data_IF_847529233886
#
_entry.id   IF_847529233886
#
_cell.length_a   1.000
_cell.length_b   1.000
_cell.length_c   1.000
_cell.angle_alpha   90.00
_cell.angle_beta   90.00
_cell.angle_gamma   90.00
#
_symmetry.space_group_name_H-M   'P 1'
#
loop_
_entity.id
_entity.type
_entity.pdbx_description
1 polymer ?
#
# COMPACT_ATOMS: atom_id res chain seq x y z
N UNK A 1 -6.23 0.19 27.91
CA UNK A 1 -4.96 0.50 27.38
C UNK A 1 -5.80 1.29 25.92
N UNK A 2 -5.02 2.52 25.84
CA UNK A 2 -5.08 3.16 24.76
C UNK A 2 -4.51 2.31 23.98
N UNK A 3 -4.90 2.03 23.00
CA UNK A 3 -4.15 2.04 21.70
C UNK A 3 -3.98 2.98 21.50
N UNK A 4 -2.76 3.37 20.50
CA UNK A 4 -2.04 4.66 20.21
C UNK A 4 -3.20 4.85 18.59
N UNK A 5 -4.51 5.01 18.24
CA UNK A 5 -4.86 5.02 17.15
C UNK A 5 -3.62 6.17 16.49
N UNK A 6 -3.25 5.27 15.22
CA UNK A 6 -1.76 5.61 14.23
C UNK A 6 -2.86 6.67 13.65
N UNK A 7 -2.43 7.63 13.38
CA UNK A 7 -2.71 8.63 11.80
C UNK A 7 -2.93 8.21 10.86
N UNK A 8 -3.85 7.91 9.91
CA UNK A 8 -3.37 7.34 8.54
C UNK A 8 -2.14 7.54 7.78
N UNK A 9 -1.71 8.82 8.12
CA UNK A 9 -0.53 9.15 7.72
C UNK A 9 0.78 8.09 8.56
N UNK A 10 0.75 8.45 9.81
CA UNK A 10 1.41 7.97 10.24
C UNK A 10 1.38 6.12 10.26
N UNK A 11 0.65 5.28 9.90
CA UNK A 11 0.57 4.09 9.61
C UNK A 11 0.70 3.68 8.43
N UNK A 12 0.75 4.63 7.41
CA UNK A 12 1.53 4.76 5.88
C UNK A 12 2.85 4.54 6.41
N UNK A 13 3.74 5.55 7.09
CA UNK A 13 4.91 5.51 7.42
C UNK A 13 5.79 4.00 7.93
N UNK A 14 4.94 3.45 8.60
CA UNK A 14 5.16 2.39 9.33
C UNK A 14 4.94 1.11 8.62
N UNK A 15 4.21 0.97 7.46
CA UNK A 15 3.71 0.15 6.84
C UNK A 15 4.99 0.79 5.80
N UNK A 16 5.02 1.59 5.09
CA UNK A 16 6.06 2.07 3.96
C UNK A 16 7.70 1.51 4.63
N UNK A 17 7.63 1.84 5.76
CA UNK A 17 9.13 1.49 6.22
C UNK A 17 9.02 0.01 6.56
N UNK A 18 8.36 -0.86 6.75
CA UNK A 18 8.90 -2.34 6.94
C UNK A 18 8.62 -2.50 5.43
N UNK A 19 7.76 -2.66 4.33
CA UNK A 19 8.07 -3.00 2.90
C UNK A 19 9.36 -2.42 2.26
N UNK A 20 9.43 -1.23 3.16
CA UNK A 20 10.77 -0.75 1.92
C UNK A 20 11.87 -1.77 2.60
N UNK A 21 12.40 -1.89 3.39
CA UNK A 21 13.37 -2.75 3.98
C UNK A 21 13.15 -4.39 3.87
N UNK A 22 12.32 -4.68 3.47
CA UNK A 22 11.73 -6.36 3.04
C UNK A 22 12.08 -6.35 1.74
N UNK A 23 12.09 -5.62 0.74
CA UNK A 23 12.28 -5.47 -0.59
C UNK A 23 13.36 -5.16 -0.89
N UNK A 24 14.17 -4.52 0.51
CA UNK A 24 15.38 -3.44 0.53
C UNK A 24 15.18 -2.25 -1.27
N UNK A 25 14.53 -1.88 -0.63
CA UNK A 25 14.00 -0.20 -1.83
C UNK A 25 13.54 0.67 -0.97
N UNK A 26 14.30 1.97 -1.23
CA UNK A 26 14.40 3.14 -1.10
C UNK A 26 12.71 3.50 -0.83
N UNK A 27 11.74 4.24 0.59
CA UNK A 27 10.68 4.14 0.62
C UNK A 27 10.16 5.27 -0.55
N UNK A 28 11.07 6.25 -0.71
CA UNK A 28 10.70 7.05 -1.71
C UNK A 28 10.18 6.64 -3.08
N UNK A 29 11.29 5.91 -3.64
CA UNK A 29 10.99 4.93 -5.04
C UNK A 29 9.84 4.01 -4.88
N UNK A 30 9.43 3.75 -3.77
CA UNK A 30 7.55 3.06 -3.53
C UNK A 30 6.95 3.96 -3.61
N UNK A 31 6.77 5.52 -3.08
CA UNK A 31 6.01 6.76 -3.69
C UNK A 31 6.12 7.54 -4.98
N UNK A 32 6.85 7.67 -5.35
CA UNK A 32 7.16 8.85 -6.23
C UNK A 32 7.43 8.12 -7.60
N UNK A 33 7.21 8.96 -8.70
CA UNK A 33 7.53 9.15 -9.96
C UNK A 33 8.93 9.53 -10.41
N UNK A 34 9.56 8.98 -11.67
CA UNK A 34 8.51 8.71 -12.62
C UNK A 34 7.89 6.71 -11.84
N UNK A 35 6.95 6.40 -12.74
CA UNK A 35 6.71 5.04 -12.34
C UNK A 35 7.71 4.03 -12.86
N UNK A 36 8.51 3.74 -11.52
CA UNK A 36 9.49 2.33 -12.21
C UNK A 36 8.68 1.00 -12.22
N UNK A 37 8.57 0.64 -13.80
CA UNK A 37 7.70 -0.60 -13.50
C UNK A 37 8.47 -1.85 -12.95
N UNK A 38 9.63 -1.46 -12.29
CA UNK A 38 10.56 -2.90 -12.14
C UNK A 38 9.51 -3.73 -11.27
N UNK A 39 9.63 -5.18 -11.53
CA UNK A 39 8.54 -5.79 -10.81
C UNK A 39 8.59 -5.55 -9.39
N UNK A 40 9.84 -5.49 -8.78
CA UNK A 40 10.05 -5.65 -7.57
C UNK A 40 9.83 -4.39 -6.85
N UNK A 41 9.60 -2.93 -7.36
CA UNK A 41 8.89 -1.82 -6.94
C UNK A 41 7.38 -1.97 -7.30
N UNK A 42 6.85 -2.27 -8.25
CA UNK A 42 5.68 -3.04 -8.49
C UNK A 42 4.74 -3.95 -7.21
N UNK A 43 5.40 -5.19 -6.83
CA UNK A 43 5.24 -5.86 -6.26
C UNK A 43 5.04 -4.90 -4.58
N UNK A 44 6.09 -4.16 -4.12
CA UNK A 44 6.10 -3.32 -2.98
C UNK A 44 4.86 -2.33 -2.88
N UNK A 45 4.76 -1.71 -4.08
CA UNK A 45 3.38 -0.74 -4.37
C UNK A 45 1.90 -1.32 -3.55
N UNK A 46 2.25 -3.09 -4.54
CA UNK A 46 0.74 -3.24 -3.92
C UNK A 46 0.92 -4.26 -2.32
N UNK A 47 1.59 -3.99 -1.83
CA UNK A 47 1.83 -4.67 -0.78
C UNK A 47 1.52 -3.32 0.31
N UNK A 48 2.21 -2.67 0.27
CA UNK A 48 1.70 -1.41 1.08
C UNK A 48 -0.12 -1.10 1.00
N UNK A 49 -0.23 -0.77 -0.34
CA UNK A 49 -1.65 -1.37 -0.54
C UNK A 49 -2.64 -1.87 0.13
N UNK A 50 -2.38 -3.31 -0.10
CA UNK A 50 -2.98 -4.22 0.53
C UNK A 50 -3.11 -4.03 2.23
N UNK A 51 -1.76 -3.72 2.64
CA UNK A 51 -1.99 -3.64 3.88
C UNK A 51 -3.01 -2.53 4.59
N UNK A 52 -2.52 -1.60 4.12
CA UNK A 52 -3.49 -0.27 4.12
C UNK A 52 -5.47 -0.22 4.15
N UNK A 53 -5.49 -1.16 2.65
CA UNK A 53 -6.90 -1.65 2.64
C UNK A 53 -7.19 -2.58 3.94
N UNK A 54 -6.28 -3.54 4.34
CA UNK A 54 -6.50 -4.53 5.69
C UNK A 54 -7.01 -3.98 6.84
N UNK A 55 -6.13 -2.50 7.14
CA UNK A 55 -6.46 -1.71 8.23
C UNK A 55 -7.81 -0.67 7.88
N UNK A 56 -8.45 -0.95 7.32
CA UNK A 56 -9.77 -0.03 6.69
C UNK A 56 -9.86 1.13 5.97
N UNK A 57 -8.87 1.53 5.17
CA UNK A 57 -8.27 2.75 4.32
C UNK A 57 -9.03 2.33 3.16
N UNK A 58 -9.74 3.55 2.65
CA UNK A 58 -10.50 3.58 1.78
C UNK A 58 -9.63 3.27 0.38
N UNK A 59 -9.85 2.63 -0.60
CA UNK A 59 -8.75 2.99 -1.81
C UNK A 59 -9.00 3.78 -2.48
N UNK A 60 -9.94 4.91 -2.36
CA UNK A 60 -9.83 6.34 -3.27
C UNK A 60 -8.52 7.11 -1.88
N UNK A 61 -8.76 6.77 -0.47
CA UNK A 61 -7.84 7.55 0.44
C UNK A 61 -6.21 6.77 0.13
N UNK A 62 -6.41 5.05 -0.42
CA UNK A 62 -4.85 5.22 -0.67
C UNK A 62 -3.79 5.81 -1.95
N UNK A 63 -5.31 5.65 -2.53
CA UNK A 63 -4.57 6.32 -4.23
C UNK A 63 -3.98 7.66 -3.60
N UNK A 64 -4.80 8.71 -2.88
CA UNK A 64 -4.42 10.13 -2.52
C UNK A 64 -3.04 10.28 -1.95
N UNK A 65 -2.97 8.60 -0.78
CA UNK A 65 -2.14 9.03 0.27
C UNK A 65 -0.79 7.95 -0.55
N UNK A 66 -0.88 7.52 -1.77
CA UNK A 66 0.82 6.76 -2.61
C UNK A 66 0.53 7.90 -3.48
N UNK A 67 0.27 8.71 -3.61
CA UNK A 67 -0.03 9.68 -5.16
C UNK A 67 -0.43 8.80 -6.18
N UNK A 68 -0.80 7.69 -6.43
CA UNK A 68 -1.70 6.93 -7.56
C UNK A 68 -2.55 7.24 -7.69
N UNK A 69 -3.19 6.64 -9.06
CA UNK A 69 -3.69 6.99 -10.09
C UNK A 69 -5.19 5.96 -9.18
N UNK A 70 -6.74 6.65 -9.54
CA UNK A 70 -7.41 5.37 -8.49
C UNK A 70 -7.33 3.69 -9.29
N UNK A 71 -7.01 3.85 -10.83
CA UNK A 71 -7.15 3.22 -11.28
C UNK A 71 -5.83 1.93 -11.16
N UNK A 72 -4.81 2.65 -11.03
CA UNK A 72 -3.56 1.70 -10.69
C UNK A 72 -3.95 1.26 -9.07
N UNK A 73 -4.59 1.41 -8.83
CA UNK A 73 -4.82 0.96 -7.19
C UNK A 73 -6.02 0.09 -7.17
N UNK A 74 -6.71 0.49 -8.07
CA UNK A 74 -8.02 -0.62 -8.21
C UNK A 74 -7.31 -1.95 -9.22
N UNK A 75 -6.09 -1.97 -10.05
CA UNK A 75 -5.41 -2.98 -10.64
C UNK A 75 -4.95 -3.74 -9.72
N UNK A 76 -4.39 -3.24 -8.67
CA UNK A 76 -3.27 -3.62 -7.56
C UNK A 76 -3.89 -4.35 -6.80
N UNK A 77 -5.24 -3.99 -6.31
CA UNK A 77 -5.91 -5.05 -5.53
C UNK A 77 -7.03 -5.47 -6.09
N UNK A 78 -7.22 -5.81 -7.19
CA UNK A 78 -8.00 -6.96 -7.93
C UNK A 78 -7.78 -8.28 -7.63
N UNK A 79 -6.87 -8.54 -7.27
CA UNK A 79 -6.24 -10.01 -6.61
C UNK A 79 -6.92 -9.93 -5.38
N UNK A 80 -6.63 -8.94 -4.57
CA UNK A 80 -7.11 -9.26 -2.87
C UNK A 80 -8.56 -9.20 -2.42
N UNK A 81 -9.69 -9.10 -3.73
CA UNK A 81 -10.93 -9.40 -3.47
C UNK A 81 -11.48 -10.61 -3.43
N UNK A 82 -10.70 -11.81 -3.41
CA UNK A 82 -11.22 -12.98 -3.51
C UNK A 82 -10.50 -14.04 -2.56
N UNK A 83 -10.45 -13.53 -1.24
CA UNK A 83 -10.01 -14.52 -0.18
C UNK A 83 -11.14 -14.20 0.89
N UNK A 84 -12.18 -14.39 0.85
CA UNK A 84 -13.22 -14.14 1.47
C UNK A 84 -14.91 -15.07 1.30
N UNK A 85 -14.62 -16.43 0.99
CA UNK A 85 -16.16 -17.27 1.38
C UNK A 85 -15.05 -18.87 1.08
N UNK A 86 -14.97 -19.53 2.02
CA UNK A 86 -14.80 -20.94 1.95
C UNK A 86 -16.40 -21.54 1.85
N UNK A 87 -15.97 -22.38 0.85
CA UNK A 87 -17.15 -23.16 0.72
C UNK A 87 -16.64 -24.51 0.61
#
# INVERSE_FOLDING_TARGET
MHEPTLTPRALLHAILGEVARKYAIAPEAIMERPVTHAPGVVQARVEVATRLLARGIPKVQIARMMKLHGNTVRVYLAGHSKEGVPS
#
